data_IF_508412708969
#
_entry.id   IF_508412708969
#
_cell.length_a   1.000
_cell.length_b   1.000
_cell.length_c   1.000
_cell.angle_alpha   90.00
_cell.angle_beta   90.00
_cell.angle_gamma   90.00
#
_symmetry.space_group_name_H-M   'P 1'
#
loop_
_entity.id
_entity.type
_entity.pdbx_description
1 polymer ?
#
# COMPACT_ATOMS: atom_id res chain seq x y z
N UNK A 1 10.38 10.45 22.86
CA UNK A 1 9.77 11.06 24.32
C UNK A 1 8.01 9.40 24.23
N UNK A 2 7.63 9.00 23.42
CA UNK A 2 6.97 7.81 22.83
C UNK A 2 7.07 6.82 24.02
N UNK A 3 7.69 6.06 24.32
CA UNK A 3 7.81 5.03 24.93
C UNK A 3 7.38 4.36 26.68
N UNK A 4 7.25 5.80 27.39
CA UNK A 4 6.63 5.90 28.42
C UNK A 4 5.33 5.92 28.71
N UNK A 5 4.54 6.96 27.68
CA UNK A 5 3.40 7.07 27.07
C UNK A 5 2.01 5.85 26.77
N UNK A 6 2.95 5.02 25.73
CA UNK A 6 2.60 3.87 25.07
C UNK A 6 2.76 2.73 26.34
N UNK A 7 3.63 2.61 27.42
CA UNK A 7 3.56 1.83 27.91
C UNK A 7 2.46 2.08 29.34
N UNK A 8 2.16 3.00 29.35
CA UNK A 8 0.70 4.01 30.15
C UNK A 8 -0.01 3.72 29.80
N UNK A 9 -0.63 3.39 28.66
CA UNK A 9 -1.17 3.26 27.91
C UNK A 9 -1.90 1.94 27.72
N UNK A 10 -1.16 0.90 27.08
CA UNK A 10 -0.62 -0.68 27.24
C UNK A 10 -1.53 -1.08 28.71
N UNK A 11 -1.10 -0.40 30.16
CA UNK A 11 -1.62 -0.33 31.34
C UNK A 11 -2.60 0.19 31.54
N UNK A 12 -3.44 0.90 30.67
CA UNK A 12 -5.06 1.21 31.14
C UNK A 12 -5.77 0.73 30.17
N UNK A 13 -5.33 -0.48 29.29
CA UNK A 13 -6.10 -1.03 28.71
C UNK A 13 -7.04 -0.17 27.42
N UNK A 14 -6.53 0.47 26.88
CA UNK A 14 -6.28 1.17 25.73
C UNK A 14 -6.26 0.33 24.44
N UNK A 15 -7.17 0.25 23.33
CA UNK A 15 -6.66 -0.42 22.23
C UNK A 15 -5.78 0.99 21.18
N UNK A 16 -4.78 -0.05 21.07
CA UNK A 16 -3.36 0.25 20.57
C UNK A 16 -3.75 0.02 18.57
N UNK A 17 -3.81 1.24 18.30
CA UNK A 17 -4.09 0.92 16.77
C UNK A 17 -2.90 1.23 15.53
N UNK A 18 -2.59 0.71 14.64
CA UNK A 18 -1.59 1.06 14.05
C UNK A 18 -1.56 1.71 12.53
N UNK A 19 -1.30 2.73 12.20
CA UNK A 19 -1.87 2.88 10.94
C UNK A 19 -0.36 2.98 9.64
N UNK A 20 -0.47 2.21 8.72
CA UNK A 20 0.72 2.15 8.32
C UNK A 20 0.56 1.96 6.38
N UNK A 21 1.43 2.90 5.57
CA UNK A 21 1.36 2.76 4.46
C UNK A 21 2.86 1.96 3.86
N UNK A 22 2.67 1.47 3.00
CA UNK A 22 3.88 0.61 2.67
C UNK A 22 3.67 1.23 1.12
N UNK A 23 5.18 1.13 0.84
CA UNK A 23 6.10 1.31 -0.75
C UNK A 23 6.50 0.40 -1.10
N UNK A 24 5.76 -0.42 -2.30
CA UNK A 24 6.91 -1.62 -2.92
C UNK A 24 6.84 -1.14 -4.54
N UNK A 25 8.29 -0.54 -5.16
CA UNK A 25 8.36 -0.48 -6.74
C UNK A 25 9.21 -1.76 -7.05
N UNK A 26 8.55 -1.82 -8.10
CA UNK A 26 8.70 -2.82 -9.65
C UNK A 26 9.61 -2.28 -10.61
N UNK A 27 10.41 -3.02 -11.03
CA UNK A 27 10.82 -2.80 -12.76
C UNK A 27 10.64 -3.71 -13.51
N UNK A 28 10.24 -3.40 -14.67
CA UNK A 28 10.31 -4.54 -15.87
C UNK A 28 9.23 -5.22 -16.41
N UNK A 29 9.51 -5.33 -17.55
CA UNK A 29 7.99 -5.37 -18.98
C UNK A 29 7.35 -6.52 -18.14
N UNK A 30 7.96 -7.54 -17.08
CA UNK A 30 7.38 -9.43 -16.57
C UNK A 30 6.31 -9.09 -15.83
N UNK A 31 6.57 -7.45 -15.14
CA UNK A 31 5.36 -6.95 -13.78
C UNK A 31 4.11 -6.46 -14.83
N UNK A 32 3.83 -6.71 -16.22
CA UNK A 32 2.26 -5.91 -16.68
C UNK A 32 1.28 -6.85 -16.52
N UNK A 33 1.48 -8.18 -15.98
CA UNK A 33 0.10 -8.70 -15.57
C UNK A 33 -0.33 -8.51 -14.39
N UNK A 34 1.06 -8.27 -13.04
CA UNK A 34 0.50 -7.97 -11.95
C UNK A 34 -0.77 -6.86 -11.65
N UNK A 35 -0.93 -5.85 -13.19
CA UNK A 35 -1.24 -5.17 -13.36
C UNK A 35 -3.05 -5.24 -13.30
N UNK A 36 -2.74 -6.16 -13.59
CA UNK A 36 -4.29 -6.73 -13.77
C UNK A 36 -4.65 -7.44 -12.63
N UNK A 37 -4.00 -7.65 -11.73
CA UNK A 37 -4.22 -8.01 -10.26
C UNK A 37 -4.79 -7.14 -9.44
N UNK A 38 -3.98 -5.83 -9.66
CA UNK A 38 -4.29 -5.08 -8.88
C UNK A 38 -5.58 -3.93 -9.20
N UNK A 39 -6.11 -4.32 -10.50
CA UNK A 39 -7.17 -3.39 -11.09
C UNK A 39 -7.91 -4.11 -10.90
N UNK A 40 -7.86 -5.77 -10.56
CA UNK A 40 -9.35 -6.47 -10.24
C UNK A 40 -9.61 -6.29 -8.99
N UNK A 41 -8.39 -5.99 -7.55
CA UNK A 41 -8.40 -5.50 -6.59
C UNK A 41 -9.25 -4.69 -6.51
N UNK A 42 -8.73 -3.25 -6.95
CA UNK A 42 -9.14 -1.92 -6.57
C UNK A 42 -10.57 -1.84 -6.92
N UNK A 43 -10.96 -2.54 -7.62
CA UNK A 43 -11.99 -2.42 -8.10
C UNK A 43 -13.76 -3.12 -7.76
N UNK A 44 -12.89 -4.14 -7.48
CA UNK A 44 -13.38 -5.43 -5.96
C UNK A 44 -13.57 -4.62 -5.11
N UNK A 45 -12.78 -4.11 -4.19
CA UNK A 45 -12.92 -3.30 -2.89
C UNK A 45 -14.27 -2.29 -2.91
N UNK A 46 -13.79 -1.09 -4.08
CA UNK A 46 -14.80 -0.40 -4.63
C UNK A 46 -16.25 -0.72 -4.85
N UNK A 47 -16.78 -1.69 -5.61
CA UNK A 47 -17.83 -2.37 -5.91
C UNK A 47 -18.33 -2.87 -4.32
N UNK A 48 -17.88 -3.55 -3.16
CA UNK A 48 -18.40 -3.76 -1.98
C UNK A 48 -18.00 -2.89 -1.18
N UNK A 49 -18.22 -1.17 -1.63
CA UNK A 49 -18.75 -0.81 -0.61
C UNK A 49 -17.70 -0.05 0.61
N UNK A 50 -16.61 -0.70 0.76
CA UNK A 50 -15.96 -0.60 2.22
C UNK A 50 -15.89 -1.63 2.72
N UNK A 51 -16.79 -3.07 2.19
CA UNK A 51 -16.82 -4.40 2.90
C UNK A 51 -15.03 -4.98 3.24
N UNK A 52 -14.99 -4.72 4.46
CA UNK A 52 -13.33 -5.00 4.78
C UNK A 52 -13.38 -6.62 4.65
N UNK A 53 -13.98 -7.35 4.80
CA UNK A 53 -13.92 -8.95 4.38
C UNK A 53 -13.17 -9.03 3.17
N UNK A 54 -14.03 -8.47 1.71
CA UNK A 54 -13.30 -8.66 0.77
C UNK A 54 -12.33 -7.84 0.45
N UNK A 55 -12.75 -6.46 0.86
CA UNK A 55 -10.66 -5.76 1.50
C UNK A 55 -9.80 -6.68 1.36
N UNK A 56 -9.86 -7.24 2.51
CA UNK A 56 -8.89 -8.69 3.19
C UNK A 56 -8.60 -9.78 2.48
N UNK A 57 -9.44 -9.86 1.26
CA UNK A 57 -9.14 -11.37 0.15
C UNK A 57 -8.12 -10.44 -0.33
N UNK A 58 -8.63 -9.22 -1.47
CA UNK A 58 -8.22 -8.63 -2.06
C UNK A 58 -6.85 -8.35 -1.56
N UNK A 59 -6.82 -7.53 -0.41
CA UNK A 59 -5.23 -7.45 -0.03
C UNK A 59 -4.53 -8.85 0.10
N UNK A 60 -4.79 -9.73 0.30
CA UNK A 60 -4.12 -11.49 0.63
C UNK A 60 -3.71 -11.67 -0.85
N UNK A 61 -4.53 -11.40 -1.94
CA UNK A 61 -4.07 -11.42 -2.86
C UNK A 61 -3.09 -11.00 -3.75
N UNK A 62 -3.14 -9.34 -3.16
CA UNK A 62 -1.78 -8.27 -3.83
C UNK A 62 -0.52 -8.68 -2.89
N UNK A 63 -0.95 -9.18 -1.82
CA UNK A 63 0.39 -9.54 -1.01
C UNK A 63 1.38 -10.36 -1.26
N UNK A 64 0.30 -11.71 -1.77
CA UNK A 64 0.94 -12.67 -2.36
C UNK A 64 1.53 -13.12 -3.78
N UNK A 65 1.14 -11.92 -4.70
CA UNK A 65 1.57 -11.44 -5.43
C UNK A 65 2.63 -10.98 -5.58
N UNK A 66 2.82 -9.30 -4.69
CA UNK A 66 4.09 -8.82 -4.31
C UNK A 66 5.34 -9.92 -4.04
N UNK A 67 5.00 -10.87 -3.37
CA UNK A 67 5.95 -11.97 -2.97
C UNK A 67 6.48 -12.80 -4.03
N UNK A 68 5.41 -13.13 -5.37
CA UNK A 68 5.99 -13.44 -6.52
C UNK A 68 6.76 -13.10 -7.07
N UNK A 69 6.59 -11.71 -7.12
CA UNK A 69 7.24 -10.97 -8.07
C UNK A 69 8.72 -9.98 -7.44
N UNK A 70 8.89 -10.74 -6.30
CA UNK A 70 10.00 -10.37 -5.67
C UNK A 70 11.07 -10.12 -6.30
N UNK A 71 11.86 -10.87 -7.45
CA UNK A 71 13.30 -10.77 -8.18
C UNK A 71 12.88 -9.14 -9.21
N UNK A 72 11.78 -8.47 -9.23
CA UNK A 72 11.53 -7.26 -9.78
C UNK A 72 11.53 -5.99 -8.89
N UNK A 73 11.24 -6.37 -7.50
CA UNK A 73 11.61 -5.27 -6.85
C UNK A 73 12.94 -4.29 -6.70
N UNK A 74 12.41 -3.06 -6.66
CA UNK A 74 13.90 -2.13 -6.74
C UNK A 74 14.14 -1.16 -5.37
N UNK A 75 12.84 -0.65 -5.17
CA UNK A 75 12.83 0.51 -3.81
C UNK A 75 12.00 -0.34 -3.25
N UNK A 76 11.56 -0.13 -1.99
CA UNK A 76 10.63 -0.18 -0.85
C UNK A 76 11.00 1.27 0.34
N UNK A 77 9.45 1.61 1.01
CA UNK A 77 9.63 2.27 1.94
C UNK A 77 8.48 2.34 2.73
N UNK A 78 7.99 2.75 4.26
CA UNK A 78 7.37 2.50 4.51
C UNK A 78 7.34 4.00 5.71
N UNK A 79 6.10 4.44 5.91
CA UNK A 79 5.45 5.16 6.98
C UNK A 79 4.09 4.81 7.68
N UNK A 80 4.00 5.82 8.88
CA UNK A 80 2.66 5.01 9.37
C UNK A 80 2.80 5.90 11.25
N UNK A 81 2.24 5.40 11.84
CA UNK A 81 2.59 5.49 12.96
C UNK A 81 1.30 5.20 14.33
N UNK A 82 1.59 4.82 15.46
CA UNK A 82 0.99 4.35 16.91
C UNK A 82 -0.13 5.19 17.59
N UNK A 83 -1.89 4.68 16.83
CA UNK A 83 -2.14 6.09 17.60
C UNK A 83 -2.90 5.34 18.57
N UNK A 84 -3.59 5.59 19.45
CA UNK A 84 -4.07 5.66 21.23
C UNK A 84 -5.48 5.89 20.87
N UNK A 85 -6.06 6.43 19.94
CA UNK A 85 -7.78 6.94 19.60
C UNK A 85 -7.88 6.54 18.56
N UNK A 86 -9.36 5.73 18.36
CA UNK A 86 -9.55 5.50 17.08
C UNK A 86 -10.30 6.39 16.21
N UNK A 87 -10.40 7.33 16.61
CA UNK A 87 -10.73 8.15 15.26
C UNK A 87 -9.61 9.22 15.04
N UNK A 88 -8.57 9.32 15.60
CA UNK A 88 -7.12 9.95 15.41
C UNK A 88 -6.85 9.31 14.30
N UNK A 89 -6.86 7.42 14.29
CA UNK A 89 -6.25 6.31 13.44
C UNK A 89 -7.19 6.64 12.13
N UNK A 90 -8.35 6.62 11.91
CA UNK A 90 -9.28 6.76 11.32
C UNK A 90 -9.05 8.24 10.47
N UNK A 91 -8.84 9.38 11.16
CA UNK A 91 -8.41 10.60 10.02
C UNK A 91 -7.19 10.45 10.23
N UNK A 92 -6.01 9.97 10.14
CA UNK A 92 -4.90 9.35 10.04
C UNK A 92 -4.63 8.87 8.67
N UNK A 93 -5.35 7.63 8.44
CA UNK A 93 -5.45 6.65 7.55
C UNK A 93 -6.23 7.44 6.36
N UNK A 94 -7.12 8.31 6.42
CA UNK A 94 -7.73 9.02 5.50
C UNK A 94 -7.02 10.38 5.24
N UNK A 95 -5.72 10.67 5.55
CA UNK A 95 -4.66 11.58 5.22
C UNK A 95 -4.28 11.14 4.40
N UNK A 96 -3.74 9.74 4.59
CA UNK A 96 -2.86 8.65 3.99
C UNK A 96 -3.84 8.56 2.77
N UNK A 97 -4.88 8.10 2.57
CA UNK A 97 -5.62 8.25 1.26
C UNK A 97 -5.30 9.32 0.39
N UNK A 98 -5.73 9.93 0.75
CA UNK A 98 -5.88 11.40 -0.16
C UNK A 98 -4.22 11.60 -0.80
N UNK A 99 -3.38 11.65 -0.01
CA UNK A 99 -2.26 12.14 -0.21
C UNK A 99 -2.09 11.06 -1.65
N UNK A 100 -1.88 9.78 -1.01
CA UNK A 100 -1.42 8.73 -1.93
C UNK A 100 -2.88 8.61 -3.36
N UNK A 101 -3.75 9.01 -3.46
CA UNK A 101 -5.00 9.31 -4.66
C UNK A 101 -4.32 11.16 -5.26
N UNK A 102 -3.63 11.59 -4.54
CA UNK A 102 -3.03 12.86 -5.28
C UNK A 102 -1.88 12.35 -6.09
N UNK A 103 -0.80 11.54 -5.70
CA UNK A 103 0.24 10.77 -6.44
C UNK A 103 -0.53 9.65 -7.76
N UNK A 104 -1.62 9.11 -7.77
CA UNK A 104 -2.08 8.40 -9.25
C UNK A 104 -2.36 9.57 -9.93
N UNK A 105 -2.94 11.19 -10.22
CA UNK A 105 -3.05 12.12 -10.35
C UNK A 105 -1.87 13.05 -11.24
N UNK A 106 -0.93 12.25 -10.11
CA UNK A 106 0.55 13.36 -10.54
C UNK A 106 1.21 12.55 -12.08
N UNK A 107 0.71 11.05 -12.71
CA UNK A 107 1.66 10.92 -13.35
C UNK A 107 1.28 11.58 -15.11
N UNK A 108 0.52 12.61 -14.98
CA UNK A 108 0.32 13.69 -16.13
C UNK A 108 -1.23 13.93 -16.12
N UNK A 109 -1.55 15.48 -16.64
CA UNK A 109 -2.58 15.96 -16.32
C UNK A 109 -2.95 15.76 -18.56
N UNK A 110 -3.41 14.69 -18.63
CA UNK A 110 -4.07 14.28 -20.09
C UNK A 110 -5.94 14.66 -19.41
N UNK A 111 -6.30 15.34 -19.50
CA UNK A 111 -7.70 16.08 -19.84
C UNK A 111 -8.34 15.43 -21.11
N UNK A 112 -8.60 13.81 -20.60
CA UNK A 112 -10.15 13.48 -21.51
C UNK A 112 -9.99 11.87 -21.27
N UNK A 113 -11.13 11.06 -21.31
CA UNK A 113 -11.78 9.44 -21.71
C UNK A 113 -12.41 8.33 -21.04
N UNK A 114 -12.73 8.21 -21.62
CA UNK A 114 -13.89 7.24 -20.99
C UNK A 114 -13.45 5.14 -20.34
N UNK A 115 -13.74 5.43 -19.75
CA UNK A 115 -13.60 3.80 -19.30
C UNK A 115 -13.33 2.80 -20.55
N UNK A 116 -12.53 2.37 -20.77
CA UNK A 116 -12.60 1.54 -22.36
C UNK A 116 -11.56 0.39 -21.75
N UNK A 117 -12.60 -0.90 -22.21
CA UNK A 117 -12.09 -2.13 -21.57
C UNK A 117 -10.71 -2.78 -22.14
N UNK A 118 -9.55 -2.00 -22.31
CA UNK A 118 -8.23 -2.79 -23.14
C UNK A 118 -7.33 -2.82 -21.98
N UNK A 119 -6.82 -4.48 -22.47
CA UNK A 119 -5.71 -4.83 -21.86
C UNK A 119 -4.42 -3.09 -21.52
N UNK A 120 -4.67 -3.31 -19.80
CA UNK A 120 -3.16 -2.03 -19.34
C UNK A 120 -1.98 -2.92 -19.92
N UNK A 121 -1.02 -2.21 -20.60
CA UNK A 121 0.35 -1.84 -20.74
C UNK A 121 1.27 -1.10 -19.95
N UNK A 122 2.34 -2.00 -19.38
CA UNK A 122 3.28 -1.28 -19.22
C UNK A 122 4.29 -0.27 -19.83
N UNK A 123 4.83 0.57 -19.78
CA UNK A 123 6.17 1.42 -20.75
C UNK A 123 6.71 0.62 -20.85
N UNK A 124 7.95 0.80 -21.46
CA UNK A 124 9.45 0.47 -21.65
C UNK A 124 10.36 0.48 -20.12
N UNK A 125 10.05 1.18 -19.73
CA UNK A 125 10.66 1.37 -18.22
C UNK A 125 10.25 0.37 -16.92
N UNK A 126 8.89 -0.23 -17.30
CA UNK A 126 7.95 -0.98 -16.29
C UNK A 126 8.06 -0.79 -15.29
N UNK A 127 8.21 0.59 -14.87
CA UNK A 127 8.12 1.22 -13.35
C UNK A 127 6.45 1.28 -12.29
N UNK A 128 6.04 0.43 -11.24
CA UNK A 128 4.93 0.18 -11.07
C UNK A 128 6.19 0.12 -9.47
N UNK A 129 4.98 1.09 -8.82
CA UNK A 129 4.90 1.50 -7.50
C UNK A 129 3.80 1.03 -6.82
N UNK A 130 3.79 -0.18 -5.93
CA UNK A 130 2.87 -0.43 -5.01
C UNK A 130 2.14 -0.05 -3.77
N UNK A 131 1.48 0.81 -3.16
CA UNK A 131 0.83 1.45 -2.08
C UNK A 131 -0.14 0.67 -0.92
N UNK A 132 0.21 0.46 -0.18
CA UNK A 132 -0.77 -0.27 0.52
C UNK A 132 -0.95 -0.05 2.10
N UNK A 133 -2.25 0.74 2.35
CA UNK A 133 -2.30 1.51 3.45
C UNK A 133 -3.23 0.48 4.11
N UNK A 134 -2.89 0.42 5.77
CA UNK A 134 -3.54 -0.20 6.78
C UNK A 134 -3.69 0.02 7.94
N UNK A 135 -5.10 0.35 8.65
CA UNK A 135 -5.44 -0.12 9.70
C UNK A 135 -4.91 -0.81 10.91
N UNK A 136 -5.10 -1.28 11.85
CA UNK A 136 -4.75 -2.55 12.44
C UNK A 136 -5.17 -2.48 13.94
N UNK A 137 -5.32 -3.46 14.92
CA UNK A 137 -5.14 -3.34 16.13
C UNK A 137 -3.84 -4.02 16.80
N UNK A 138 -3.69 -3.82 17.67
CA UNK A 138 -1.95 -4.46 18.41
C UNK A 138 -0.94 -4.00 17.88
N UNK A 139 0.23 -4.90 17.52
CA UNK A 139 1.73 -4.39 17.70
C UNK A 139 2.23 -5.71 16.63
N UNK A 140 2.72 -5.25 16.02
CA UNK A 140 3.00 -5.82 14.66
C UNK A 140 4.44 -5.55 14.46
N UNK A 141 5.81 -5.56 14.66
CA UNK A 141 6.67 -4.99 14.89
C UNK A 141 7.43 -5.21 13.30
N UNK A 142 6.85 -6.34 12.32
CA UNK A 142 7.25 -6.54 11.08
C UNK A 142 6.94 -5.83 10.21
N UNK A 143 5.46 -4.65 10.48
CA UNK A 143 5.24 -3.59 10.00
C UNK A 143 5.75 -2.17 10.22
N UNK A 144 5.53 -1.82 11.55
CA UNK A 144 6.40 -0.94 11.93
C UNK A 144 7.73 -0.32 11.78
N UNK A 145 8.45 -1.43 12.01
CA UNK A 145 10.13 -1.16 11.31
C UNK A 145 10.63 -0.60 10.37
N UNK A 146 11.96 -0.14 9.97
CA UNK A 146 12.11 0.30 8.68
C UNK A 146 11.48 -0.80 7.51
N UNK A 147 11.12 -0.52 6.45
CA UNK A 147 11.36 -2.07 5.25
C UNK A 147 11.85 -1.78 4.19
N UNK A 148 13.02 -0.89 3.97
CA UNK A 148 13.71 -0.81 3.10
C UNK A 148 14.53 -1.90 3.28
N UNK A 149 14.67 -2.87 3.19
CA UNK A 149 15.14 -4.20 2.69
C UNK A 149 14.29 -5.38 2.47
N UNK A 150 14.71 -6.41 1.40
CA UNK A 150 14.19 -7.32 0.73
C UNK A 150 13.41 -8.42 2.13
N UNK A 151 14.15 -8.59 3.15
CA UNK A 151 13.81 -9.53 4.37
C UNK A 151 12.63 -8.80 5.03
N UNK A 152 12.54 -7.54 4.87
CA UNK A 152 11.99 -6.80 5.91
C UNK A 152 10.67 -6.71 5.18
N UNK A 153 10.66 -6.29 3.86
CA UNK A 153 9.29 -6.07 3.26
C UNK A 153 9.00 -7.60 2.89
N UNK A 154 9.80 -8.79 3.06
CA UNK A 154 8.82 -10.01 2.95
C UNK A 154 8.15 -9.96 4.48
N UNK A 155 8.32 -9.97 5.30
CA UNK A 155 7.69 -9.88 6.59
C UNK A 155 6.59 -9.49 6.52
N UNK A 156 6.82 -7.92 6.34
CA UNK A 156 5.91 -6.73 6.60
C UNK A 156 4.50 -7.69 4.95
N UNK A 157 4.35 -8.09 4.43
CA UNK A 157 3.44 -8.73 3.20
C UNK A 157 3.35 -9.91 4.28
N UNK A 158 3.93 -10.26 4.43
CA UNK A 158 3.34 -11.41 5.39
C UNK A 158 2.65 -11.32 6.63
N UNK A 159 2.89 -10.52 7.02
CA UNK A 159 2.30 -9.79 8.40
C UNK A 159 0.68 -9.60 8.03
N UNK A 160 0.90 -8.67 7.17
CA UNK A 160 -0.51 -8.00 6.57
C UNK A 160 -1.75 -9.60 6.22
N UNK A 161 -0.93 -9.96 5.42
CA UNK A 161 -1.67 -11.53 5.00
C UNK A 161 -1.69 -11.86 6.59
N UNK A 162 -1.92 -12.50 7.28
CA UNK A 162 -1.87 -12.82 9.02
C UNK A 162 -2.81 -11.96 9.70
N UNK A 163 -2.62 -10.47 9.55
CA UNK A 163 -4.01 -9.60 9.53
C UNK A 163 -5.15 -9.93 9.13
N UNK A 164 -5.04 -10.29 8.16
CA UNK A 164 -6.59 -10.42 7.89
C UNK A 164 -7.24 -11.84 8.64
N UNK A 165 -6.59 -12.72 8.33
CA UNK A 165 -6.61 -13.98 9.03
C UNK A 165 -7.08 -14.19 10.69
N UNK A 166 -6.44 -12.60 11.38
CA UNK A 166 -6.49 -12.93 12.77
C UNK A 166 -7.74 -11.81 13.08
N UNK A 167 -8.49 -11.39 11.89
CA UNK A 167 -9.34 -10.09 11.96
C UNK A 167 -9.05 -8.92 12.78
N UNK A 168 -7.76 -8.48 12.32
CA UNK A 168 -7.32 -7.44 13.40
C UNK A 168 -7.09 -5.96 12.42
N UNK A 169 -7.62 -5.95 11.00
CA UNK A 169 -7.25 -5.06 10.21
C UNK A 169 -9.17 -4.13 10.55
N UNK A 170 -9.01 -3.25 10.46
CA UNK A 170 -9.71 -1.56 10.59
C UNK A 170 -9.91 -1.35 9.50
N UNK A 171 -8.76 -0.84 8.86
CA UNK A 171 -8.79 -0.13 7.14
C UNK A 171 -7.87 -0.95 6.19
N UNK A 172 -8.25 -0.77 4.96
CA UNK A 172 -7.38 -1.69 3.91
C UNK A 172 -7.35 -0.53 2.59
N UNK A 173 -6.58 0.07 2.21
CA UNK A 173 -6.57 0.66 0.70
C UNK A 173 -5.38 0.14 -0.01
N UNK A 174 -5.92 -0.23 -1.10
CA UNK A 174 -4.75 -0.51 -2.51
C UNK A 174 -4.49 0.22 -3.38
N UNK A 175 -3.40 1.24 -3.68
CA UNK A 175 -3.02 2.16 -4.89
C UNK A 175 -2.16 1.76 -5.21
N UNK A 176 -2.25 2.11 -6.73
CA UNK A 176 -1.14 1.89 -7.53
C UNK A 176 -0.47 2.49 -8.35
N UNK A 177 0.73 3.32 -9.21
CA UNK A 177 1.01 4.30 -9.96
C UNK A 177 2.46 3.46 -10.74
N UNK A 178 1.68 3.83 -12.61
CA UNK A 178 0.92 4.12 -12.82
C UNK A 178 -0.64 3.31 -13.07
N UNK A 179 -1.92 3.82 -12.77
CA UNK A 179 -2.93 3.53 -12.54
C UNK A 179 -3.98 3.58 -13.63
N UNK A 180 -3.46 4.55 -15.11
CA UNK A 180 -4.55 4.77 -15.87
C UNK A 180 -4.32 3.87 -17.10
N UNK A 181 -4.50 3.76 -18.25
CA UNK A 181 -4.07 3.13 -19.35
C UNK A 181 -3.27 4.26 -20.02
N UNK A 182 -1.86 3.70 -20.62
CA UNK A 182 -1.08 4.95 -21.36
C UNK A 182 -0.08 5.68 -20.29
N UNK A 183 -0.24 5.76 -19.26
CA UNK A 183 0.22 6.31 -18.09
C UNK A 183 1.69 5.58 -18.00
N UNK A 184 2.50 6.54 -18.08
CA UNK A 184 3.84 6.01 -17.90
C UNK A 184 4.36 6.43 -16.20
N UNK A 185 4.89 5.62 -15.66
CA UNK A 185 6.11 6.12 -14.67
C UNK A 185 7.21 6.46 -15.09
N UNK A 186 7.82 7.29 -15.87
CA UNK A 186 9.29 7.38 -16.17
C UNK A 186 10.32 7.51 -14.62
N UNK A 187 11.51 7.89 -14.77
CA UNK A 187 12.56 7.64 -13.47
C UNK A 187 12.52 8.94 -12.85
N UNK A 188 12.22 10.08 -13.70
CA UNK A 188 11.83 11.50 -13.04
C UNK A 188 11.02 11.36 -12.57
N UNK A 189 9.61 11.32 -12.32
CA UNK A 189 8.58 11.43 -11.96
C UNK A 189 8.57 10.03 -10.56
N UNK A 190 9.31 9.07 -11.44
CA UNK A 190 9.51 8.10 -9.95
C UNK A 190 10.15 8.99 -8.65
N UNK A 191 10.98 9.48 -8.89
CA UNK A 191 12.48 10.79 -8.02
C UNK A 191 11.27 11.64 -8.09
N UNK A 192 10.62 12.07 -8.44
CA UNK A 192 9.39 13.54 -7.25
C UNK A 192 8.39 13.36 -6.86
N UNK A 193 7.90 11.80 -7.22
CA UNK A 193 6.14 12.02 -6.99
C UNK A 193 6.94 10.38 -5.60
N UNK A 194 7.97 9.60 -5.56
CA UNK A 194 8.34 8.98 -4.29
C UNK A 194 9.48 8.76 -4.29
N UNK A 195 9.65 10.28 -3.19
CA UNK A 195 11.18 10.38 -2.76
C UNK A 195 11.39 9.76 -1.44
N UNK A 196 10.57 8.98 -0.93
CA UNK A 196 10.77 8.16 0.25
C UNK A 196 11.08 6.67 -0.37
N UNK A 197 11.23 6.60 -1.40
CA UNK A 197 11.83 5.33 -1.91
C UNK A 197 13.48 4.64 -1.48
N UNK A 198 13.40 3.70 -1.24
CA UNK A 198 15.00 3.34 -0.68
C UNK A 198 14.97 1.81 -1.19
N UNK A 199 16.51 2.27 -2.10
CA UNK A 199 16.93 1.32 -3.09
C UNK A 199 16.66 0.04 -1.95
N UNK A 200 16.60 -1.44 -2.79
CA UNK A 200 16.37 -2.62 -1.87
C UNK A 200 18.23 -3.62 -1.87
#
# INVERSE_FOLDING_TARGET
MSSWQDSFNKFTGKTRFVVSRLFVHLAGSEVTPFLGVLNRAVREIVASEGNLEVAGERLVEVCQSLLQYDTYWQSAANEGDVIWDEGEAGDFFDELFTDSASRYLSSGDNEDDEVDDQPLTLSPTGNLVVMITVAFEGEVPDIEADLASMDAMTLALKALINLHYQEKLRGIQIHFSPARLGDELDNEQLLLNFSELIPL
#
